data_IF_597620860102
#
_entry.id   IF_597620860102
#
_cell.length_a   1.000
_cell.length_b   1.000
_cell.length_c   1.000
_cell.angle_alpha   90.00
_cell.angle_beta   90.00
_cell.angle_gamma   90.00
#
_symmetry.space_group_name_H-M   'P 1'
#
loop_
_entity.id
_entity.type
_entity.pdbx_description
1 polymer ?
#
# COMPACT_ATOMS: atom_id res chain seq x y z
N UNK A 1 -11.08 12.98 4.88
CA UNK A 1 -10.25 12.74 5.05
C UNK A 1 -9.64 11.54 5.75
N UNK A 2 -9.21 9.72 5.35
CA UNK A 2 -9.46 9.01 6.01
C UNK A 2 -7.85 8.28 6.24
N UNK A 3 -7.30 7.82 7.73
CA UNK A 3 -6.45 7.19 7.51
C UNK A 3 -6.31 5.49 8.26
N UNK A 4 -5.93 5.14 7.55
CA UNK A 4 -5.64 3.39 7.36
C UNK A 4 -4.43 2.94 7.95
N UNK A 5 -4.23 2.21 8.94
CA UNK A 5 -3.19 1.54 9.01
C UNK A 5 -3.48 -0.03 8.99
N UNK A 6 -2.23 -0.85 8.64
CA UNK A 6 -2.79 -1.99 7.87
C UNK A 6 -1.43 -2.67 8.37
N UNK A 7 -1.51 -4.03 8.95
CA UNK A 7 -0.09 -5.02 9.10
C UNK A 7 0.46 -5.66 8.30
N UNK A 8 1.02 -5.19 7.00
CA UNK A 8 1.49 -6.38 6.30
C UNK A 8 1.98 -8.29 6.63
N UNK A 9 1.98 -8.77 5.54
CA UNK A 9 2.46 -9.94 6.17
C UNK A 9 3.17 -10.48 5.30
N UNK A 10 3.98 -11.29 5.54
CA UNK A 10 5.37 -12.30 4.54
C UNK A 10 6.53 -11.15 4.42
N UNK A 11 6.36 -9.72 4.53
CA UNK A 11 7.14 -8.81 3.96
C UNK A 11 8.07 -7.98 5.27
N UNK A 12 9.22 -7.53 4.74
CA UNK A 12 9.90 -6.65 5.90
C UNK A 12 9.25 -5.79 6.10
N UNK A 13 8.40 -4.84 5.58
CA UNK A 13 7.56 -3.97 6.71
C UNK A 13 6.97 -4.40 7.87
N UNK A 14 6.94 -3.84 8.65
CA UNK A 14 6.12 -3.91 9.94
C UNK A 14 4.38 -3.55 9.80
N UNK A 15 4.56 -2.10 8.92
CA UNK A 15 3.01 -1.03 9.11
C UNK A 15 3.05 -0.49 7.79
N UNK A 16 1.91 -0.32 7.37
CA UNK A 16 1.69 0.60 6.12
C UNK A 16 0.40 1.52 6.90
N UNK A 17 0.72 3.03 6.59
CA UNK A 17 -0.08 3.83 7.55
C UNK A 17 -0.54 4.22 6.13
N UNK A 18 -2.12 4.91 5.47
CA UNK A 18 -2.57 4.83 4.17
C UNK A 18 -2.97 6.16 4.09
N UNK A 19 -3.08 7.25 4.26
CA UNK A 19 -4.56 8.70 4.41
C UNK A 19 -5.09 8.74 2.34
N UNK A 20 -6.38 8.60 3.04
CA UNK A 20 -7.37 8.96 1.60
C UNK A 20 -7.82 10.05 1.47
N UNK A 21 -8.37 10.53 0.82
CA UNK A 21 -9.00 11.17 0.19
C UNK A 21 -9.77 11.20 -0.82
N UNK A 22 -11.34 10.94 -0.43
CA UNK A 22 -12.30 10.54 -1.43
C UNK A 22 -11.59 8.95 -2.31
N UNK A 23 -11.29 9.10 -3.39
CA UNK A 23 -11.05 7.73 -3.86
C UNK A 23 -9.52 8.15 -4.38
N UNK A 24 -8.75 9.22 -3.45
CA UNK A 24 -7.37 8.62 -4.28
C UNK A 24 -6.82 9.24 -2.85
N UNK A 25 -5.35 8.55 -3.35
CA UNK A 25 -4.57 7.95 -2.33
C UNK A 25 -3.67 9.44 -2.07
N UNK A 26 -3.21 10.00 -0.61
CA UNK A 26 -2.91 11.39 -0.38
C UNK A 26 -1.54 10.94 0.15
N UNK A 27 -1.55 10.03 0.69
CA UNK A 27 0.12 9.66 1.46
C UNK A 27 0.62 8.22 1.96
N UNK A 28 1.08 7.53 1.94
CA UNK A 28 1.67 6.34 2.29
C UNK A 28 3.17 6.36 3.54
N UNK A 29 3.18 5.83 4.24
CA UNK A 29 4.07 5.23 4.84
C UNK A 29 3.97 3.90 5.57
N UNK A 30 5.76 3.57 5.05
CA UNK A 30 6.17 2.18 5.64
C UNK A 30 7.06 2.56 6.82
N UNK A 31 6.62 1.69 7.78
CA UNK A 31 7.37 1.54 8.88
C UNK A 31 8.29 0.17 8.45
N UNK A 32 9.51 0.47 8.45
CA UNK A 32 10.51 -1.10 8.27
C UNK A 32 10.37 -1.21 6.78
N UNK A 33 10.99 -2.17 6.59
CA UNK A 33 11.53 -2.87 4.71
C UNK A 33 12.42 -2.45 4.73
N UNK A 34 12.66 -2.43 3.18
CA UNK A 34 13.35 -2.00 2.53
C UNK A 34 13.25 -0.08 2.24
N UNK A 35 13.86 0.50 2.53
CA UNK A 35 13.39 2.44 2.72
C UNK A 35 13.49 2.83 1.38
N UNK A 36 14.48 2.04 0.54
CA UNK A 36 14.43 2.81 -0.89
C UNK A 36 13.07 2.55 -1.81
N UNK A 37 13.00 1.31 -1.38
CA UNK A 37 11.72 0.79 -2.12
C UNK A 37 10.68 1.19 -1.51
N UNK A 38 10.17 0.99 -0.26
CA UNK A 38 9.57 2.04 0.26
C UNK A 38 8.86 3.31 -0.02
N UNK A 39 9.67 3.67 0.00
CA UNK A 39 9.72 5.30 -0.30
C UNK A 39 9.55 5.85 -1.69
N UNK A 40 10.26 4.90 -2.49
CA UNK A 40 9.79 5.01 -4.21
C UNK A 40 8.14 4.74 -4.33
N UNK A 41 7.74 3.48 -3.84
CA UNK A 41 6.37 3.48 -3.87
C UNK A 41 5.72 3.75 -3.30
N UNK A 42 5.35 4.68 -2.21
CA UNK A 42 4.87 5.51 -1.25
C UNK A 42 5.39 7.16 -2.41
N UNK A 43 5.84 7.50 -2.60
CA UNK A 43 6.22 8.59 -3.88
C UNK A 43 5.32 8.69 -4.98
N UNK A 44 5.19 7.51 -5.26
CA UNK A 44 4.55 6.95 -6.91
C UNK A 44 3.11 6.97 -6.42
N UNK A 45 2.82 6.59 -5.67
CA UNK A 45 1.26 6.05 -5.41
C UNK A 45 0.74 7.33 -5.07
N UNK A 46 1.57 8.97 -4.25
CA UNK A 46 0.71 9.89 -3.63
C UNK A 46 0.16 10.00 -4.74
N UNK A 47 -1.12 10.90 -4.40
CA UNK A 47 -2.02 11.29 -5.77
C UNK A 47 -2.55 10.57 -7.00
N UNK A 48 -2.37 9.63 -6.55
CA UNK A 48 -2.86 8.46 -7.81
C UNK A 48 -4.45 8.00 -6.81
N UNK A 49 -5.47 7.67 -7.78
CA UNK A 49 -6.83 6.93 -7.41
C UNK A 49 -6.42 5.66 -6.75
N UNK A 50 -7.28 5.15 -5.99
CA UNK A 50 -6.79 3.87 -5.11
C UNK A 50 -6.83 2.85 -6.26
N UNK A 51 -8.03 2.60 -6.96
CA UNK A 51 -8.34 1.22 -8.00
C UNK A 51 -7.09 1.34 -8.82
N UNK A 52 -6.41 2.25 -9.41
CA UNK A 52 -5.08 2.35 -10.04
C UNK A 52 -3.74 1.93 -9.33
N UNK A 53 -3.78 1.92 -7.99
CA UNK A 53 -2.54 1.93 -7.36
C UNK A 53 -3.16 0.58 -7.01
N UNK A 54 -4.26 -0.47 -6.71
CA UNK A 54 -4.43 -1.62 -6.87
C UNK A 54 -3.98 -2.51 -7.51
N UNK A 55 -4.47 -1.76 -9.39
CA UNK A 55 -4.69 -2.73 -10.23
C UNK A 55 -2.69 -2.57 -10.56
N UNK A 56 -2.06 -1.37 -10.59
CA UNK A 56 -0.64 -1.89 -10.51
C UNK A 56 0.27 -2.63 -9.34
N UNK A 57 0.07 -2.69 -8.53
CA UNK A 57 0.49 -3.25 -7.61
C UNK A 57 0.01 -4.34 -7.10
N UNK A 58 -0.85 -5.09 -7.18
CA UNK A 58 -1.32 -6.21 -7.17
C UNK A 58 -0.22 -7.18 -7.48
N UNK A 59 -0.29 -8.11 -7.25
CA UNK A 59 0.53 -9.64 -7.92
C UNK A 59 2.19 -9.20 -7.61
N UNK A 60 2.37 -7.83 -7.34
CA UNK A 60 3.75 -7.71 -7.43
C UNK A 60 4.69 -8.60 -6.32
N UNK A 61 5.90 -9.48 -6.69
CA UNK A 61 6.22 -10.63 -5.69
C UNK A 61 7.81 -9.49 -5.28
N UNK A 62 8.30 -10.57 -4.07
CA UNK A 62 9.70 -9.98 -3.82
C UNK A 62 10.19 -11.22 -3.79
N UNK A 63 11.23 -11.47 -4.90
CA UNK A 63 12.47 -12.73 -4.80
C UNK A 63 11.57 -14.19 -4.91
N UNK A 64 11.15 -14.73 -3.98
CA UNK A 64 11.30 -15.85 -4.00
C UNK A 64 9.13 -16.22 -2.98
N UNK A 65 8.75 -14.43 -2.52
CA UNK A 65 8.12 -14.85 -1.46
C UNK A 65 6.65 -14.53 -2.82
N UNK A 66 5.87 -14.55 -2.05
CA UNK A 66 4.68 -14.96 -2.52
C UNK A 66 3.63 -13.56 -3.31
N UNK A 67 4.58 -12.41 -2.14
CA UNK A 67 3.86 -11.01 -1.93
C UNK A 67 5.23 -10.18 -1.80
N UNK A 68 4.62 -8.85 -1.47
CA UNK A 68 5.55 -7.82 -1.29
C UNK A 68 4.77 -6.60 -0.62
N UNK A 69 6.27 -5.60 -0.65
CA UNK A 69 5.34 -4.26 0.06
C UNK A 69 4.72 -3.85 -0.50
N UNK A 70 4.73 -3.78 -2.18
CA UNK A 70 3.66 -3.29 -2.67
C UNK A 70 2.12 -3.56 -2.85
N UNK A 71 3.04 -5.01 -2.94
CA UNK A 71 1.55 -5.86 -3.25
C UNK A 71 0.55 -6.28 -1.66
N UNK A 72 1.35 -5.67 -0.27
CA UNK A 72 0.37 -5.83 0.31
C UNK A 72 -0.37 -4.24 0.79
N UNK A 73 0.56 -3.45 0.20
CA UNK A 73 -0.22 -2.18 0.37
C UNK A 73 -1.83 -2.05 -0.68
N UNK A 74 -1.58 -2.92 -1.95
CA UNK A 74 -2.81 -3.04 -2.67
C UNK A 74 -3.74 -3.91 -2.19
N UNK A 75 -3.48 -4.96 -1.24
CA UNK A 75 -4.12 -5.68 -0.59
C UNK A 75 -5.00 -4.88 0.59
N UNK A 76 -4.42 -3.63 1.15
CA UNK A 76 -4.67 -3.03 2.51
C UNK A 76 -5.79 -2.07 1.51
N UNK A 77 -5.56 -1.60 0.43
CA UNK A 77 -6.26 -0.61 -0.40
C UNK A 77 -7.83 -1.36 -0.32
N UNK A 78 -7.47 -2.30 -0.85
CA UNK A 78 -8.45 -3.14 -1.36
C UNK A 78 -10.00 -3.37 0.19
N UNK A 79 -9.32 -3.90 1.09
CA UNK A 79 -9.95 -4.23 1.92
C UNK A 79 -10.44 -3.22 2.40
N UNK A 80 -9.80 -1.51 2.21
CA UNK A 80 -10.59 -0.48 3.01
C UNK A 80 -11.47 0.06 2.25
N UNK A 81 -11.80 -0.40 0.53
CA UNK A 81 -12.60 -0.07 -0.10
C UNK A 81 -13.96 -0.95 0.35
N UNK A 82 -13.76 -2.37 0.52
CA UNK A 82 -14.47 -3.15 0.87
C UNK A 82 -15.53 -2.85 2.04
N UNK A 83 -14.99 -2.54 2.72
CA UNK A 83 -15.22 -1.81 3.91
C UNK A 83 -15.88 -0.93 4.36
N UNK A 84 -15.84 -0.30 3.78
CA UNK A 84 -15.91 1.25 3.50
C UNK A 84 -17.42 1.41 2.93
N UNK A 85 -18.13 0.55 2.43
CA UNK A 85 -19.60 0.73 1.88
C UNK A 85 -20.75 0.84 3.10
#
# INVERSE_FOLDING_TARGET
MKTIEFTPRGVCARRIKITLEGDTVTNVSFMGGCAGNTQGVAALVAGMPVLEVIKRLSGIRCGFKNTSCPDQLAKALSEAMANDK
#
